data_IF_012397390606
#
_entry.id   IF_012397390606
#
_cell.length_a   1.000
_cell.length_b   1.000
_cell.length_c   1.000
_cell.angle_alpha   90.00
_cell.angle_beta   90.00
_cell.angle_gamma   90.00
#
_symmetry.space_group_name_H-M   'P 1'
#
loop_
_entity.id
_entity.type
_entity.pdbx_description
1 polymer ?
#
# COMPACT_ATOMS: atom_id res chain seq x y z
N UNK A 1 -0.73 -14.12 0.22
CA UNK A 1 -0.87 -15.05 -0.66
C UNK A 1 -0.25 -13.54 -1.44
N UNK A 2 0.76 -14.38 -2.83
CA UNK A 2 0.81 -13.31 -4.02
C UNK A 2 0.06 -13.21 -4.70
N UNK A 3 -0.53 -11.97 -5.59
CA UNK A 3 -1.20 -11.61 -6.63
C UNK A 3 -0.31 -12.02 -7.93
N UNK A 4 -0.90 -12.45 -8.97
CA UNK A 4 -0.59 -12.54 -10.66
C UNK A 4 -0.27 -11.42 -11.30
N UNK A 5 -0.42 -11.36 -12.18
CA UNK A 5 0.26 -10.15 -13.56
C UNK A 5 -1.52 -9.74 -13.63
N UNK A 6 -2.25 -10.93 -13.97
CA UNK A 6 -3.94 -11.00 -14.22
C UNK A 6 -4.55 -10.36 -13.24
N UNK A 7 -4.24 -10.58 -12.33
CA UNK A 7 -4.90 -10.24 -10.57
C UNK A 7 -4.71 -8.55 -10.76
N UNK A 8 -3.21 -8.23 -11.25
CA UNK A 8 -2.84 -6.71 -10.90
C UNK A 8 -2.94 -6.09 -12.10
N UNK A 9 -3.15 -6.78 -13.02
CA UNK A 9 -4.13 -6.32 -14.46
C UNK A 9 -5.51 -5.71 -14.35
N UNK A 10 -6.45 -6.95 -13.56
CA UNK A 10 -7.79 -6.53 -13.03
C UNK A 10 -7.89 -4.76 -12.20
N UNK A 11 -7.21 -5.00 -11.23
CA UNK A 11 -6.82 -3.86 -10.19
C UNK A 11 -6.77 -2.80 -10.66
N UNK A 12 -6.15 -2.48 -11.79
CA UNK A 12 -5.37 -1.19 -12.64
C UNK A 12 -6.60 -0.61 -13.17
N UNK A 13 -7.30 -1.50 -14.29
CA UNK A 13 -8.18 -1.70 -15.01
C UNK A 13 -9.59 -1.15 -13.97
N UNK A 14 -9.36 -1.47 -12.85
CA UNK A 14 -10.70 -1.34 -12.04
C UNK A 14 -10.62 0.36 -11.62
N UNK A 15 -9.46 0.23 -10.91
CA UNK A 15 -9.39 1.43 -10.62
C UNK A 15 -9.53 2.53 -11.27
N UNK A 16 -8.75 2.61 -12.97
CA UNK A 16 -9.46 3.35 -13.64
C UNK A 16 -10.65 3.76 -13.90
N UNK A 17 -11.55 2.57 -14.09
CA UNK A 17 -13.06 2.57 -14.20
C UNK A 17 -14.12 3.35 -12.82
N UNK A 18 -13.16 3.17 -11.90
CA UNK A 18 -14.00 3.97 -10.60
C UNK A 18 -13.87 4.97 -10.95
N UNK A 19 -12.36 5.86 -11.61
CA UNK A 19 -12.32 6.97 -12.05
C UNK A 19 -12.65 7.46 -13.14
N UNK A 20 -13.13 7.12 -14.08
CA UNK A 20 -13.79 7.60 -15.07
C UNK A 20 -15.34 8.01 -14.73
N UNK A 21 -15.67 6.89 -13.81
CA UNK A 21 -17.30 7.07 -13.71
C UNK A 21 -17.37 8.00 -12.46
N UNK A 22 -16.27 7.98 -11.73
CA UNK A 22 -16.86 9.46 -10.86
C UNK A 22 -16.40 10.67 -11.23
N UNK A 23 -15.46 10.75 -11.49
CA UNK A 23 -15.28 12.10 -12.40
C UNK A 23 -16.07 12.61 -13.18
N UNK A 24 -17.00 11.83 -14.15
CA UNK A 24 -18.10 12.10 -15.17
C UNK A 24 -19.45 12.43 -13.33
N UNK A 25 -19.11 12.09 -12.53
CA UNK A 25 -20.82 12.48 -11.92
C UNK A 25 -21.62 11.16 -12.29
N UNK A 26 -21.00 10.29 -12.22
CA UNK A 26 -21.68 8.60 -12.14
C UNK A 26 -21.23 7.82 -10.92
N UNK A 27 -22.10 6.99 -10.53
CA UNK A 27 -21.76 6.45 -9.26
C UNK A 27 -20.95 5.46 -9.86
N UNK A 28 -19.71 4.45 -9.11
CA UNK A 28 -19.20 3.37 -9.90
C UNK A 28 -19.65 2.65 -9.65
N UNK A 29 -19.19 1.45 -10.75
CA UNK A 29 -20.21 0.34 -10.83
C UNK A 29 -18.88 -0.93 -10.38
N UNK A 30 -18.86 -1.62 -9.35
CA UNK A 30 -17.76 -2.82 -9.13
C UNK A 30 -18.61 -4.13 -9.76
N UNK A 31 -17.89 -4.09 -10.79
CA UNK A 31 -17.95 -5.13 -11.94
C UNK A 31 -17.65 -6.69 -11.05
N UNK A 32 -17.74 -7.50 -11.52
CA UNK A 32 -17.58 -9.05 -10.66
C UNK A 32 -16.37 -9.11 -10.23
N UNK A 33 -15.32 -9.66 -9.10
CA UNK A 33 -14.29 -9.74 -9.12
C UNK A 33 -13.71 -11.30 -8.88
N UNK A 34 -12.74 -11.25 -8.90
CA UNK A 34 -11.92 -13.03 -8.01
C UNK A 34 -12.38 -12.89 -6.44
N UNK A 35 -12.91 -13.76 -5.92
CA UNK A 35 -13.30 -14.19 -4.64
C UNK A 35 -12.22 -13.49 -4.14
N UNK A 36 -11.02 -14.08 -4.26
CA UNK A 36 -9.68 -13.50 -3.75
C UNK A 36 -9.54 -11.67 -2.85
N UNK A 37 -10.27 -11.24 -4.16
CA UNK A 37 -10.31 -9.34 -3.84
C UNK A 37 -11.43 -9.52 -2.99
N UNK A 38 -12.26 -10.22 -2.05
CA UNK A 38 -13.13 -10.60 -0.63
C UNK A 38 -12.02 -9.98 0.27
N UNK A 39 -10.72 -10.71 -0.08
CA UNK A 39 -9.82 -10.91 1.51
C UNK A 39 -9.51 -8.83 1.43
N UNK A 40 -9.35 -8.89 3.03
CA UNK A 40 -9.14 -7.71 3.74
C UNK A 40 -7.92 -7.35 3.21
N UNK A 41 -7.09 -6.45 2.80
CA UNK A 41 -5.89 -5.83 2.17
C UNK A 41 -5.47 -4.22 2.32
N UNK A 42 -4.18 -4.30 3.05
CA UNK A 42 -3.96 -2.75 3.02
C UNK A 42 -3.78 -2.42 0.91
N UNK A 43 -3.81 -1.13 0.91
CA UNK A 43 -3.59 -0.60 -0.39
C UNK A 43 -3.05 0.82 -0.65
N UNK A 44 -2.76 1.08 -1.75
CA UNK A 44 -2.45 2.57 -1.60
C UNK A 44 -2.86 2.36 -3.69
N UNK A 45 -2.88 4.14 -4.12
CA UNK A 45 -3.22 4.12 -5.00
C UNK A 45 -2.24 5.74 -5.45
N UNK A 46 -1.49 5.47 -6.41
CA UNK A 46 -0.64 6.57 -6.98
C UNK A 46 -1.45 6.80 -8.28
N UNK A 47 -1.35 8.12 -8.24
CA UNK A 47 -1.79 8.73 -9.79
C UNK A 47 -0.48 9.70 -10.37
N UNK A 48 0.12 9.74 -11.43
CA UNK A 48 1.12 10.07 -12.41
C UNK A 48 1.00 10.85 -13.60
N UNK A 49 1.32 11.82 -13.79
CA UNK A 49 0.89 12.32 -15.21
C UNK A 49 1.76 11.57 -16.00
N UNK A 50 1.42 11.82 -17.18
CA UNK A 50 2.19 11.50 -18.68
C UNK A 50 2.27 12.55 -19.46
N UNK A 51 3.48 12.24 -20.44
CA UNK A 51 4.66 11.59 -20.15
C UNK A 51 5.27 11.58 -19.03
N UNK A 52 5.72 12.56 -18.35
CA UNK A 52 6.53 12.98 -17.12
C UNK A 52 6.94 12.30 -15.86
N UNK A 53 5.85 11.18 -15.76
CA UNK A 53 5.12 11.11 -14.46
C UNK A 53 5.26 11.34 -13.15
N UNK A 54 5.41 12.47 -13.25
CA UNK A 54 5.35 13.36 -11.57
C UNK A 54 3.83 12.99 -10.87
N UNK A 55 4.57 13.10 -9.79
CA UNK A 55 3.38 12.50 -8.80
C UNK A 55 1.80 13.36 -9.03
N UNK A 56 0.87 13.21 -9.01
CA UNK A 56 -0.48 14.05 -9.40
C UNK A 56 -1.43 13.74 -8.10
N UNK A 57 -1.35 12.53 -7.37
CA UNK A 57 -2.21 12.49 -5.88
C UNK A 57 -1.76 10.64 -5.62
N UNK A 58 -1.74 10.92 -4.17
CA UNK A 58 -1.25 9.60 -3.90
C UNK A 58 -1.81 9.25 -2.30
N UNK A 59 -3.07 8.21 -2.07
CA UNK A 59 -3.75 7.90 -1.24
C UNK A 59 -3.94 6.56 -0.86
N UNK A 60 -3.67 5.94 0.54
CA UNK A 60 -3.78 4.28 0.43
C UNK A 60 -4.35 4.36 2.19
N UNK A 61 -4.85 3.05 2.35
CA UNK A 61 -5.17 2.81 3.95
C UNK A 61 -4.26 1.17 4.16
N UNK A 62 -3.37 1.66 4.78
CA UNK A 62 -2.69 0.58 4.97
C UNK A 62 -2.53 -0.46 5.70
N UNK A 63 -3.86 -0.61 6.80
CA UNK A 63 -4.10 -1.06 7.73
C UNK A 63 -5.59 -2.03 6.27
N UNK A 64 -5.99 -3.24 6.98
CA UNK A 64 -6.54 -3.93 5.95
C UNK A 64 -7.85 -4.14 7.10
N UNK A 65 -8.71 -3.02 6.74
CA UNK A 65 -9.66 -2.34 7.50
C UNK A 65 -11.36 -3.03 6.71
N UNK A 66 -11.28 -3.07 5.05
CA UNK A 66 -12.07 -3.42 4.14
C UNK A 66 -11.46 -4.05 3.29
N UNK A 67 -12.46 -4.83 2.79
CA UNK A 67 -12.24 -5.92 1.29
C UNK A 67 -11.17 -4.97 0.45
N UNK A 68 -10.49 -5.80 -0.78
CA UNK A 68 -10.03 -5.49 -0.91
C UNK A 68 -10.54 -4.52 -2.25
N UNK A 69 -11.81 -5.15 -3.16
CA UNK A 69 -12.56 -4.36 -3.71
C UNK A 69 -13.09 -2.94 -3.01
N UNK A 70 -13.42 -3.18 -1.83
CA UNK A 70 -13.95 -1.24 -1.65
C UNK A 70 -12.90 -0.74 -1.13
N UNK A 71 -12.15 -0.91 -0.90
CA UNK A 71 -10.35 -0.52 -0.51
C UNK A 71 -9.79 0.26 -2.00
N UNK A 72 -10.09 -0.42 -3.21
CA UNK A 72 -9.51 -0.17 -4.45
C UNK A 72 -10.29 0.79 -4.72
N UNK A 73 -11.81 0.79 -4.54
CA UNK A 73 -12.67 2.15 -4.68
C UNK A 73 -12.62 3.30 -3.56
N UNK A 74 -12.21 3.04 -2.55
CA UNK A 74 -12.04 4.49 -1.83
C UNK A 74 -10.94 5.41 -1.46
N UNK A 75 -9.57 4.27 -2.40
CA UNK A 75 -8.26 5.08 -2.30
C UNK A 75 -8.10 5.27 -3.75
N UNK A 76 -8.78 4.72 -4.81
CA UNK A 76 -8.73 5.82 -6.27
C UNK A 76 -9.36 6.73 -6.09
N UNK A 77 -10.44 6.73 -5.74
CA UNK A 77 -11.39 7.93 -5.41
C UNK A 77 -10.41 9.26 -4.56
N UNK A 78 -9.64 9.13 -3.70
CA UNK A 78 -9.54 9.72 -2.87
C UNK A 78 -8.19 9.85 -3.07
N UNK A 79 -7.43 9.20 -3.55
CA UNK A 79 -6.55 9.87 -4.64
C UNK A 79 -6.21 10.70 -5.90
N UNK A 80 -7.18 10.25 -6.45
CA UNK A 80 -7.70 11.30 -7.18
C UNK A 80 -8.04 13.10 -6.88
N UNK A 81 -9.23 13.02 -5.84
CA UNK A 81 -9.77 14.00 -5.74
C UNK A 81 -9.63 14.76 -3.84
N UNK A 82 -9.07 13.74 -3.22
CA UNK A 82 -8.93 14.09 -1.73
C UNK A 82 -7.76 14.07 -1.08
N UNK A 83 -6.61 13.87 -1.77
CA UNK A 83 -5.16 14.42 -1.68
C UNK A 83 -5.11 15.85 -1.77
N UNK A 84 -4.99 16.42 -0.34
CA UNK A 84 -4.72 17.51 0.29
C UNK A 84 -3.44 18.34 -0.24
N UNK A 85 -2.61 17.52 -1.30
CA UNK A 85 -1.39 18.41 -1.81
C UNK A 85 -1.51 18.70 -2.97
N UNK A 86 -2.86 18.15 -4.17
CA UNK A 86 -3.09 18.86 -5.43
C UNK A 86 -4.84 18.96 -5.44
N UNK A 87 -5.27 19.67 -6.72
CA UNK A 87 -6.39 20.26 -6.94
C UNK A 87 -6.95 18.73 -7.26
N UNK A 88 -8.39 18.45 -7.03
CA UNK A 88 -8.86 17.63 -7.49
C UNK A 88 -8.96 17.36 -9.18
N UNK A 89 -8.42 15.93 -9.14
CA UNK A 89 -8.38 15.40 -10.94
C UNK A 89 -9.79 15.61 -11.41
N UNK A 90 -9.44 16.57 -12.82
CA UNK A 90 -10.78 16.44 -13.31
C UNK A 90 -10.76 15.34 -15.06
N UNK A 91 -11.99 14.83 -15.11
CA UNK A 91 -12.25 14.16 -16.07
C UNK A 91 -11.23 14.01 -17.24
N UNK A 92 -11.10 15.04 -18.11
CA UNK A 92 -9.86 15.18 -19.25
C UNK A 92 -8.97 15.40 -18.73
N UNK A 93 -8.27 15.39 -17.50
CA UNK A 93 -6.51 15.14 -17.37
C UNK A 93 -6.62 13.37 -17.09
N UNK A 94 -7.70 12.97 -16.71
CA UNK A 94 -7.55 11.16 -16.51
C UNK A 94 -6.94 10.25 -17.97
N UNK A 95 -7.00 10.87 -18.69
CA UNK A 95 -6.22 10.28 -19.95
C UNK A 95 -4.60 10.27 -20.26
N UNK A 96 -4.52 11.76 -19.02
CA UNK A 96 -2.85 11.90 -19.17
C UNK A 96 -2.53 11.63 -18.26
N UNK A 97 -3.01 10.64 -17.61
CA UNK A 97 -3.00 10.00 -16.38
C UNK A 97 -2.47 8.57 -16.48
N UNK A 98 -1.50 8.35 -15.43
CA UNK A 98 -1.09 6.84 -15.29
C UNK A 98 -1.47 6.65 -13.95
N UNK A 99 -2.15 5.21 -13.88
CA UNK A 99 -2.32 4.82 -12.25
C UNK A 99 -1.37 3.64 -11.92
N UNK A 100 -0.86 3.77 -10.71
CA UNK A 100 -0.60 2.54 -9.71
C UNK A 100 -1.00 2.33 -9.09
N UNK A 101 -1.11 0.62 -8.53
CA UNK A 101 -1.35 0.52 -6.96
C UNK A 101 -0.59 -0.23 -6.44
N UNK A 102 -0.21 -0.11 -4.87
CA UNK A 102 0.56 -1.01 -4.09
C UNK A 102 -0.62 -1.66 -3.47
N UNK A 103 -0.36 -2.73 -3.91
CA UNK A 103 -1.21 -4.09 -2.86
C UNK A 103 -0.64 -4.15 -1.64
N UNK A 104 -0.66 -4.47 -0.64
CA UNK A 104 -0.27 -4.85 0.63
C UNK A 104 -0.39 -6.16 1.16
N UNK A 105 0.78 -7.14 0.84
CA UNK A 105 0.71 -8.66 1.03
C UNK A 105 0.10 -8.75 2.51
N UNK A 106 -1.05 -9.89 2.63
CA UNK A 106 -1.55 -10.25 4.25
C UNK A 106 -0.14 -10.17 5.21
N UNK A 107 -0.20 -9.23 6.35
CA UNK A 107 0.76 -9.56 7.56
C UNK A 107 0.78 -10.95 7.56
N UNK A 108 2.29 -11.34 7.82
CA UNK A 108 2.50 -12.84 8.54
C UNK A 108 2.88 -12.37 10.07
N UNK A 109 2.69 -13.53 10.53
CA UNK A 109 3.51 -13.37 11.56
C UNK A 109 4.79 -13.59 11.93
N UNK A 110 6.22 -12.91 12.69
CA UNK A 110 7.71 -13.00 12.04
C UNK A 110 7.95 -13.86 13.49
N UNK A 111 8.02 -15.81 13.02
CA UNK A 111 8.06 -16.01 14.18
C UNK A 111 9.58 -15.79 14.82
N UNK A 112 9.88 -16.16 16.39
CA UNK A 112 11.20 -16.12 16.33
C UNK A 112 11.05 -16.47 17.88
N UNK A 113 12.29 -17.38 18.42
CA UNK A 113 12.35 -17.37 20.18
C UNK A 113 13.64 -16.65 20.81
N UNK A 114 14.19 -16.15 20.16
CA UNK A 114 14.72 -14.97 20.70
C UNK A 114 14.20 -14.01 19.68
N UNK A 115 13.98 -12.45 20.53
CA UNK A 115 13.80 -11.21 19.94
C UNK A 115 14.78 -10.55 18.58
N UNK A 116 16.56 -11.11 18.97
CA UNK A 116 16.86 -10.50 18.55
C UNK A 116 17.39 -11.28 17.02
N UNK A 117 16.81 -12.30 17.15
CA UNK A 117 16.28 -13.44 15.55
C UNK A 117 15.75 -12.28 14.37
N UNK A 118 14.63 -11.11 14.75
CA UNK A 118 14.25 -9.95 14.20
C UNK A 118 15.27 -9.21 13.24
N UNK A 119 16.75 -9.01 13.87
CA UNK A 119 17.67 -8.35 13.20
C UNK A 119 17.83 -8.92 11.90
N UNK A 120 17.90 -10.24 12.01
CA UNK A 120 18.22 -11.00 11.05
C UNK A 120 17.12 -11.96 9.57
N UNK A 121 15.87 -11.59 10.47
CA UNK A 121 14.80 -11.95 9.70
C UNK A 121 14.06 -10.96 9.10
N UNK A 122 14.16 -10.17 9.70
CA UNK A 122 13.76 -8.79 8.99
C UNK A 122 14.24 -7.90 8.08
N UNK A 123 13.83 -7.67 6.44
CA UNK A 123 15.10 -6.89 5.74
C UNK A 123 14.42 -5.31 5.37
N UNK A 124 15.29 -4.35 5.88
CA UNK A 124 14.84 -2.84 5.45
C UNK A 124 14.57 -3.05 3.58
N UNK A 125 13.43 -2.02 3.70
CA UNK A 125 13.30 -1.83 1.94
C UNK A 125 12.26 -3.04 1.05
N UNK A 126 12.41 -4.10 1.93
CA UNK A 126 11.61 -5.11 1.35
C UNK A 126 10.12 -4.88 2.30
N UNK A 127 10.53 -5.42 4.00
CA UNK A 127 9.54 -5.13 4.89
C UNK A 127 8.71 -4.39 5.34
N UNK A 128 7.40 -4.19 5.41
CA UNK A 128 7.04 -3.29 6.53
C UNK A 128 6.61 -3.77 7.56
N UNK A 129 6.24 -3.58 8.66
CA UNK A 129 6.31 -4.22 10.21
C UNK A 129 5.04 -3.52 10.72
N UNK A 130 4.45 -4.55 11.63
CA UNK A 130 3.37 -4.19 12.39
C UNK A 130 3.72 -4.92 14.14
N UNK A 131 3.68 -4.19 14.68
CA UNK A 131 3.62 -4.60 16.11
C UNK A 131 2.45 -4.32 16.69
N UNK A 132 1.98 -5.12 18.04
CA UNK A 132 0.91 -5.33 18.65
C UNK A 132 1.30 -5.49 20.06
N UNK A 133 1.05 -5.07 20.93
CA UNK A 133 0.62 -5.63 22.69
C UNK A 133 -0.35 -4.86 23.28
N UNK A 134 -0.89 -6.00 23.76
CA UNK A 134 -2.58 -5.41 24.37
C UNK A 134 -3.39 -4.39 23.02
N UNK A 135 -3.74 -3.12 23.93
CA UNK A 135 -3.70 -1.99 23.36
C UNK A 135 -3.35 -1.76 22.27
N UNK A 136 -1.56 -1.76 21.83
CA UNK A 136 -1.28 -1.01 21.21
C UNK A 136 -0.95 -1.47 20.40
N UNK A 137 -0.98 -0.63 18.97
CA UNK A 137 -0.60 -1.08 17.61
C UNK A 137 0.01 0.30 16.88
N UNK A 138 0.89 -0.07 15.66
CA UNK A 138 1.40 0.43 15.37
C UNK A 138 1.95 -0.10 13.89
N UNK A 139 1.88 0.26 12.77
CA UNK A 139 2.52 -0.02 11.36
C UNK A 139 3.42 1.10 10.51
N UNK A 140 4.37 0.27 10.42
CA UNK A 140 5.19 1.42 9.44
C UNK A 140 5.86 0.49 8.28
N UNK A 141 5.45 1.39 6.69
CA UNK A 141 5.62 0.85 5.48
C UNK A 141 7.30 0.44 5.44
N UNK A 142 7.02 -0.31 4.54
CA UNK A 142 8.41 -0.92 3.71
C UNK A 142 9.31 0.15 3.24
N UNK A 143 9.37 1.27 3.18
CA UNK A 143 9.91 2.74 2.38
C UNK A 143 10.09 3.34 3.97
N UNK A 144 9.86 3.23 4.31
CA UNK A 144 10.29 4.34 5.77
C UNK A 144 11.45 4.07 5.96
N UNK A 145 11.49 3.09 6.53
CA UNK A 145 13.11 2.58 6.97
C UNK A 145 14.12 2.81 5.59
N UNK A 146 14.38 2.85 4.62
CA UNK A 146 14.95 3.24 3.14
C UNK A 146 14.95 4.95 3.41
N UNK A 147 13.72 5.88 3.91
CA UNK A 147 13.85 7.08 3.84
C UNK A 147 14.63 7.40 4.62
N UNK A 148 14.57 7.36 5.88
CA UNK A 148 14.75 7.50 6.84
C UNK A 148 16.32 7.15 7.02
N UNK A 149 16.82 6.34 6.50
CA UNK A 149 18.41 5.67 6.31
C UNK A 149 18.70 4.71 7.67
N UNK A 150 17.22 4.31 7.97
CA UNK A 150 17.43 3.46 9.34
C UNK A 150 17.89 2.01 9.09
N UNK A 151 18.82 1.46 9.77
CA UNK A 151 18.72 0.03 10.32
C UNK A 151 17.63 -0.59 10.22
N UNK A 152 17.92 -2.28 10.79
CA UNK A 152 16.72 -3.20 11.13
C UNK A 152 16.24 -2.88 12.73
N UNK A 153 17.68 -2.70 13.53
CA UNK A 153 16.92 -2.21 14.91
C UNK A 153 16.61 -0.57 15.11
N UNK A 154 17.04 0.08 14.33
CA UNK A 154 15.99 1.21 14.35
C UNK A 154 14.45 1.76 13.58
N UNK A 155 14.71 0.80 12.63
CA UNK A 155 13.58 1.13 11.99
C UNK A 155 12.13 -0.34 13.42
N UNK A 156 12.39 -1.85 13.93
CA UNK A 156 11.93 -1.80 15.02
C UNK A 156 11.72 -1.17 15.82
N UNK A 157 12.84 -0.16 16.62
CA UNK A 157 12.49 0.53 17.95
C UNK A 157 11.56 1.79 17.04
N UNK A 158 11.78 2.61 15.89
CA UNK A 158 10.49 3.56 15.43
C UNK A 158 9.13 3.28 15.31
N UNK A 159 8.95 1.54 15.19
CA UNK A 159 7.55 1.00 15.09
C UNK A 159 7.17 0.68 16.34
N UNK A 160 7.85 0.68 17.39
CA UNK A 160 7.47 0.82 18.87
C UNK A 160 7.17 1.87 19.43
N UNK A 161 7.97 3.41 18.88
CA UNK A 161 7.19 4.20 19.66
C UNK A 161 6.25 4.41 18.46
N UNK A 162 5.63 4.26 17.50
CA UNK A 162 4.46 4.37 16.22
C UNK A 162 3.63 3.83 16.94
N UNK A 163 3.57 2.51 17.52
CA UNK A 163 2.87 2.15 18.82
C UNK A 163 2.25 2.66 19.83
N UNK A 164 3.21 3.73 20.60
CA UNK A 164 2.84 4.25 21.34
C UNK A 164 3.42 3.35 22.56
N UNK A 165 4.72 2.67 22.30
CA UNK A 165 5.21 1.61 23.13
C UNK A 165 6.89 2.41 23.32
N UNK A 166 7.49 1.87 24.92
CA UNK A 166 9.07 2.53 24.49
C UNK A 166 9.85 1.52 23.50
N UNK A 167 11.31 2.06 23.37
CA UNK A 167 11.85 1.87 21.80
C UNK A 167 12.28 0.49 21.73
N UNK A 168 12.63 0.03 23.16
CA UNK A 168 12.67 -1.51 23.69
C UNK A 168 11.86 -2.10 24.09
N UNK A 169 10.24 -2.03 23.23
CA UNK A 169 9.50 -2.78 23.58
C UNK A 169 9.43 -4.11 22.84
N UNK A 170 10.17 -4.08 21.53
CA UNK A 170 10.57 -5.25 20.57
C UNK A 170 11.14 -6.42 21.38
N UNK A 171 12.11 -6.28 22.40
CA UNK A 171 12.79 -6.85 23.15
C UNK A 171 12.35 -7.23 24.46
N UNK A 172 11.91 -6.21 25.09
CA UNK A 172 11.32 -6.50 26.49
C UNK A 172 10.35 -6.89 27.06
N UNK A 173 9.17 -7.19 25.84
CA UNK A 173 7.85 -7.80 26.00
C UNK A 173 7.53 -8.63 25.34
N UNK A 174 6.58 -9.62 25.22
CA UNK A 174 6.00 -10.23 24.38
C UNK A 174 5.38 -10.03 23.14
N UNK A 175 6.07 -8.74 22.43
CA UNK A 175 4.48 -8.47 21.45
C UNK A 175 4.68 -9.28 20.24
N UNK A 176 4.17 -8.72 19.64
CA UNK A 176 3.91 -9.72 18.45
C UNK A 176 4.22 -8.60 17.24
N UNK A 177 5.23 -9.32 16.81
CA UNK A 177 5.51 -8.43 15.18
C UNK A 177 5.25 -9.24 13.99
N UNK A 178 4.22 -8.66 13.30
CA UNK A 178 4.15 -8.77 11.59
C UNK A 178 4.74 -8.53 10.44
N UNK A 179 5.06 -8.97 9.31
CA UNK A 179 5.65 -8.56 8.24
C UNK A 179 5.02 -8.70 6.85
N UNK A 180 5.01 -7.90 6.50
CA UNK A 180 4.59 -7.59 5.24
C UNK A 180 4.97 -6.94 4.10
N UNK A 181 4.59 -6.93 2.75
CA UNK A 181 5.27 -6.40 1.60
C UNK A 181 4.13 -5.79 0.84
N UNK A 182 4.71 -4.80 -0.09
CA UNK A 182 4.00 -4.40 -1.38
C UNK A 182 4.48 -5.15 -2.69
N UNK A 183 3.02 -5.44 -3.16
CA UNK A 183 3.55 -5.85 -4.97
C UNK A 183 2.57 -4.36 -5.61
N UNK A 184 3.22 -3.59 -6.45
CA UNK A 184 3.03 -2.61 -7.44
C UNK A 184 2.77 -3.14 -8.43
N UNK A 185 1.31 -2.58 -9.05
CA UNK A 185 1.18 -2.56 -10.23
C UNK A 185 1.29 -1.26 -11.19
N UNK A 186 1.35 -0.82 -12.41
CA UNK A 186 1.34 0.09 -13.00
C UNK A 186 1.36 -0.12 -14.45
N UNK A 187 0.27 0.43 -15.14
CA UNK A 187 0.14 1.31 -16.39
C UNK A 187 1.07 1.77 -17.05
N UNK A 188 1.96 1.43 -18.29
CA UNK A 188 3.32 1.88 -18.80
C UNK A 188 2.54 3.33 -19.45
N UNK A 189 1.30 3.24 -19.82
CA UNK A 189 0.51 4.13 -20.48
C UNK A 189 -0.93 4.75 -20.41
N UNK A 190 -1.61 6.03 -20.14
CA UNK A 190 -2.92 6.02 -20.04
C UNK A 190 -3.81 4.50 -20.24
N UNK A 191 -4.42 3.77 -19.60
CA UNK A 191 -5.28 3.29 -19.91
C UNK A 191 -4.51 1.51 -20.96
N UNK A 192 -3.49 1.64 -20.86
CA UNK A 192 -2.21 0.76 -21.77
C UNK A 192 -1.89 -0.54 -21.03
N UNK A 193 -1.42 -1.36 -21.25
CA UNK A 193 -0.66 -2.50 -20.53
C UNK A 193 0.01 -2.32 -19.33
N UNK A 194 -0.49 -3.22 -18.49
CA UNK A 194 0.10 -3.05 -16.95
C UNK A 194 1.24 -4.12 -16.47
N UNK A 195 2.59 -3.56 -16.18
CA UNK A 195 3.18 -4.41 -15.26
C UNK A 195 3.45 -4.62 -14.12
N UNK A 196 3.85 -5.45 -13.29
CA UNK A 196 4.11 -5.67 -12.11
C UNK A 196 5.37 -5.16 -11.75
N UNK A 197 5.84 -3.80 -10.80
CA UNK A 197 7.38 -3.53 -10.52
C UNK A 197 7.94 -4.54 -9.20
N UNK A 198 9.41 -4.96 -10.10
CA UNK A 198 10.26 -5.39 -8.74
C UNK A 198 10.58 -4.75 -7.75
N UNK A 199 10.02 -3.49 -7.69
CA UNK A 199 10.96 -2.48 -6.61
C UNK A 199 9.82 -1.60 -6.05
N UNK A 200 9.65 -1.47 -5.18
CA UNK A 200 8.47 -0.45 -4.74
C UNK A 200 9.45 0.66 -4.33
N UNK A 201 9.03 1.84 -5.41
CA UNK A 201 9.45 3.28 -4.55
C UNK A 201 8.16 3.82 -4.69
N UNK A 202 8.65 3.48 -3.12
CA UNK A 202 7.27 4.55 -2.27
C UNK A 202 7.21 6.26 -2.93
N UNK A 203 5.88 6.27 -2.61
CA UNK A 203 5.25 7.57 -2.58
C UNK A 203 6.15 8.37 -1.15
#
# INVERSE_FOLDING_TARGET
>A
MKLNLEEGTLIIKHSRNVLEQYLKGEEPNIQSYPDKFKNVRGIFVSLHTYPEHDLRGCIGIPEPIMSLVDAIKETSISAAVHDPRFQPLTHPELKDTIIEVSVLTTPEDVDVKDPREYLEKLKVGRDGLIIEFGPYRGLLLPQVATEYNWDTKQFLSNLCLKAGLPVTAWTDYDVKIKSFQAQVFEELVPGGPVVEKSTYTGC
#
